data_IF_130996259617
#
_entry.id   IF_130996259617
#
_cell.length_a   1.000
_cell.length_b   1.000
_cell.length_c   1.000
_cell.angle_alpha   90.00
_cell.angle_beta   90.00
_cell.angle_gamma   90.00
#
_symmetry.space_group_name_H-M   'P 1'
#
loop_
_entity.id
_entity.type
_entity.pdbx_description
1 polymer ?
#
# COMPACT_ATOMS: atom_id res chain seq x y z
N UNK A 1 -9.33 3.71 -8.67
CA UNK A 1 -10.71 3.69 -7.81
C UNK A 1 -10.25 2.49 -6.71
N UNK A 2 -10.74 2.82 -5.60
CA UNK A 2 -10.54 1.54 -4.16
C UNK A 2 -11.95 1.03 -4.01
N UNK A 3 -12.48 -0.46 -4.10
CA UNK A 3 -13.13 -0.71 -3.29
C UNK A 3 -12.98 -1.71 -2.07
N UNK A 4 -14.24 -2.38 -1.66
CA UNK A 4 -13.78 -3.12 -0.29
C UNK A 4 -14.62 -2.07 1.03
N UNK A 5 -14.36 -2.53 2.36
CA UNK A 5 -15.06 -2.34 3.36
C UNK A 5 -14.22 -1.50 3.96
N UNK A 6 -12.47 -1.64 3.69
CA UNK A 6 -11.92 -0.43 4.28
C UNK A 6 -11.60 0.53 3.06
N UNK A 7 -12.10 0.80 1.77
CA UNK A 7 -11.94 1.52 0.65
C UNK A 7 -12.47 3.23 1.22
N UNK A 8 -13.12 3.99 2.44
CA UNK A 8 -13.09 4.85 2.45
C UNK A 8 -12.04 5.97 2.72
N UNK A 9 -11.84 5.22 3.96
CA UNK A 9 -10.12 5.87 4.45
C UNK A 9 -9.15 5.67 3.47
N UNK A 10 -8.74 4.63 2.75
CA UNK A 10 -7.66 4.81 1.66
C UNK A 10 -8.59 6.03 0.78
N UNK A 11 -9.30 6.08 0.11
CA UNK A 11 -9.44 7.06 -1.23
C UNK A 11 -9.49 8.56 -0.03
N UNK A 12 -10.30 8.82 1.14
CA UNK A 12 -9.61 9.88 1.81
C UNK A 12 -8.17 10.06 1.69
N UNK A 13 -7.20 9.51 1.99
CA UNK A 13 -5.83 9.71 2.12
C UNK A 13 -5.05 9.90 0.86
N UNK A 14 -5.75 8.84 -0.22
CA UNK A 14 -5.66 9.30 -1.69
C UNK A 14 -6.00 10.81 -2.04
N UNK A 15 -7.23 11.26 -1.54
CA UNK A 15 -7.25 12.13 -2.14
C UNK A 15 -6.49 13.14 -1.55
N UNK A 16 -6.68 13.05 -0.25
CA UNK A 16 -4.82 14.12 0.08
C UNK A 16 -3.83 14.47 -0.24
N UNK A 17 -3.26 13.08 -0.27
CA UNK A 17 -1.76 13.18 -1.02
C UNK A 17 -1.86 13.70 -2.62
N UNK A 18 -2.65 13.45 -3.48
CA UNK A 18 -2.76 14.14 -4.72
C UNK A 18 -2.93 15.47 -4.80
N UNK A 19 -3.79 15.90 -3.70
CA UNK A 19 -3.84 17.61 -3.91
C UNK A 19 -2.97 18.32 -2.70
N UNK A 20 -2.33 17.92 -1.70
CA UNK A 20 -1.84 18.36 -0.55
C UNK A 20 -0.24 17.45 -0.56
N UNK A 21 -0.01 16.59 -1.19
CA UNK A 21 1.23 15.43 -0.97
C UNK A 21 2.26 15.93 -1.54
N UNK A 22 3.29 14.91 -1.90
CA UNK A 22 4.69 15.26 -2.63
C UNK A 22 4.89 16.04 -4.04
N UNK A 23 5.82 17.29 -3.85
CA UNK A 23 6.01 18.00 -4.63
C UNK A 23 5.97 17.03 -6.22
N UNK A 24 4.98 16.97 -7.24
CA UNK A 24 4.69 16.47 -8.56
C UNK A 24 3.66 15.51 -8.45
N UNK A 25 3.00 15.23 -7.07
CA UNK A 25 1.64 14.46 -6.93
C UNK A 25 2.22 12.79 -7.02
N UNK A 26 0.94 11.89 -7.08
CA UNK A 26 0.93 10.64 -6.81
C UNK A 26 1.98 9.90 -7.69
N UNK A 27 1.83 10.81 -9.43
CA UNK A 27 2.70 10.70 -10.37
C UNK A 27 4.03 10.50 -10.31
N UNK A 28 4.79 11.28 -9.23
CA UNK A 28 6.12 11.46 -9.53
C UNK A 28 6.57 10.36 -9.00
N UNK A 29 6.34 9.59 -7.77
CA UNK A 29 6.44 8.68 -7.11
C UNK A 29 7.42 7.53 -7.32
N UNK A 30 8.54 7.34 -6.76
CA UNK A 30 9.02 5.88 -7.93
C UNK A 30 8.36 4.41 -7.20
N UNK A 31 8.74 3.54 -8.10
CA UNK A 31 7.64 2.26 -7.85
C UNK A 31 8.12 1.89 -6.88
N UNK A 32 9.53 1.79 -5.88
CA UNK A 32 9.23 1.44 -4.22
C UNK A 32 7.83 2.16 -3.25
N UNK A 33 8.37 3.70 -3.15
CA UNK A 33 7.45 4.44 -2.78
C UNK A 33 5.91 4.13 -2.75
N UNK A 34 5.72 3.95 -4.34
CA UNK A 34 4.07 3.17 -4.71
C UNK A 34 3.65 2.02 -4.05
N UNK A 35 4.67 0.77 -3.93
CA UNK A 35 4.38 0.30 -3.04
C UNK A 35 4.16 0.13 -1.66
N UNK A 36 5.40 0.89 -0.94
CA UNK A 36 5.44 1.07 0.57
C UNK A 36 3.82 1.91 0.70
N UNK A 37 3.46 2.72 0.03
CA UNK A 37 2.32 3.60 0.54
C UNK A 37 1.15 3.01 0.20
N UNK A 38 0.70 1.84 -0.72
CA UNK A 38 -0.12 0.74 -0.95
C UNK A 38 -0.38 -0.05 0.38
N UNK A 39 1.14 -0.20 0.85
CA UNK A 39 1.20 -1.18 2.09
C UNK A 39 0.76 -0.44 3.58
N UNK A 40 1.35 0.97 3.48
CA UNK A 40 0.77 1.95 4.61
C UNK A 40 -0.53 2.12 4.99
N UNK A 41 -1.33 2.41 3.52
CA UNK A 41 -2.87 2.46 3.09
C UNK A 41 -3.72 1.14 3.66
N UNK A 42 -3.09 0.31 2.99
CA UNK A 42 -4.03 -1.11 3.89
C UNK A 42 -4.03 -1.75 4.89
N UNK A 43 -2.54 -1.42 5.64
CA UNK A 43 -2.55 -1.27 7.43
C UNK A 43 -2.93 -0.12 7.76
N UNK A 44 -3.44 0.93 7.64
CA UNK A 44 -4.39 1.95 8.35
C UNK A 44 -6.30 1.26 7.49
N UNK A 45 -5.99 1.38 6.61
CA UNK A 45 -7.65 0.67 6.69
C UNK A 45 -7.78 -0.36 7.50
N UNK A 46 -6.98 -1.24 8.10
CA UNK A 46 -7.52 -2.98 8.75
C UNK A 46 -7.38 -2.03 10.20
N UNK A 47 -6.99 -0.75 10.33
CA UNK A 47 -6.91 -1.00 11.71
C UNK A 47 -8.65 0.04 12.19
N UNK A 48 -9.02 0.39 10.79
CA UNK A 48 -10.32 0.96 11.32
C UNK A 48 -11.16 -0.03 11.13
N UNK A 49 -11.47 -0.81 10.05
CA UNK A 49 -12.40 -1.75 9.27
C UNK A 49 -11.88 -3.74 9.88
N UNK A 50 -12.86 -4.27 10.60
CA UNK A 50 -12.24 -5.46 11.36
C UNK A 50 -12.41 -6.46 10.15
N UNK A 51 -13.21 -6.24 8.80
CA UNK A 51 -13.34 -6.96 7.87
C UNK A 51 -12.20 -6.77 6.75
N UNK A 52 -10.88 -6.07 6.80
CA UNK A 52 -9.75 -5.61 6.08
C UNK A 52 -8.96 -6.27 6.54
N UNK A 53 -8.26 -7.62 6.50
CA UNK A 53 -6.97 -7.70 7.40
C UNK A 53 -6.04 -7.04 7.15
N UNK A 54 -5.20 -7.01 8.42
CA UNK A 54 -3.98 -6.03 8.41
C UNK A 54 -2.76 -7.21 8.58
N UNK A 55 -1.73 -6.60 8.34
CA UNK A 55 -0.74 -7.69 8.01
C UNK A 55 -0.35 -8.57 9.00
N UNK A 56 -0.50 -9.85 9.34
CA UNK A 56 -0.01 -10.55 10.50
C UNK A 56 1.77 -11.17 10.12
N UNK A 57 2.80 -10.42 10.99
CA UNK A 57 4.21 -10.56 10.23
C UNK A 57 4.34 -11.73 11.39
N UNK A 58 3.59 -11.55 12.02
CA UNK A 58 3.82 -13.71 12.84
C UNK A 58 3.36 -14.49 12.11
N UNK A 59 2.59 -14.50 11.23
CA UNK A 59 2.34 -15.53 10.27
C UNK A 59 3.02 -15.24 8.59
N UNK A 60 3.49 -14.30 8.45
CA UNK A 60 4.17 -14.29 6.95
C UNK A 60 2.74 -14.01 6.22
N UNK A 61 1.87 -13.14 6.57
CA UNK A 61 0.72 -12.96 5.18
C UNK A 61 1.21 -11.54 5.14
N UNK A 62 1.42 -11.45 3.91
CA UNK A 62 1.47 -10.35 2.61
C UNK A 62 0.26 -10.29 2.27
N UNK A 63 0.05 -8.36 1.68
CA UNK A 63 -0.57 -8.00 0.60
C UNK A 63 -0.16 -8.44 -0.38
N UNK A 64 -1.01 -9.06 -1.66
CA UNK A 64 -0.22 -9.48 -2.89
C UNK A 64 -0.43 -8.19 -3.46
N UNK A 65 0.57 -7.78 -3.94
CA UNK A 65 0.68 -6.07 -4.84
C UNK A 65 0.99 -7.27 -6.15
N UNK A 66 0.63 -6.22 -7.40
CA UNK A 66 0.53 -6.56 -8.79
C UNK A 66 0.88 -5.00 -9.44
N UNK A 67 2.06 -4.90 -10.34
CA UNK A 67 2.54 -3.71 -11.13
C UNK A 67 1.90 -4.21 -12.66
N UNK A 68 1.44 -3.17 -12.84
CA UNK A 68 0.72 -2.97 -14.76
C UNK A 68 1.41 -2.00 -15.09
N UNK A 69 2.22 -2.29 -15.93
CA UNK A 69 2.48 -1.61 -16.97
C UNK A 69 2.50 -2.02 -18.14
N UNK A 70 3.34 -1.03 -19.50
CA UNK A 70 3.70 -1.25 -20.90
C UNK A 70 4.43 -2.85 -21.11
N UNK A 71 5.14 -3.78 -20.20
CA UNK A 71 5.50 -4.94 -20.52
C UNK A 71 4.55 -6.09 -19.92
N UNK A 72 3.10 -5.63 -19.05
CA UNK A 72 2.25 -7.03 -19.23
C UNK A 72 2.55 -6.50 -17.29
N UNK A 73 1.88 -7.06 -16.57
CA UNK A 73 1.42 -7.67 -15.26
C UNK A 73 2.84 -8.16 -14.52
N UNK A 74 3.16 -7.73 -13.52
CA UNK A 74 4.33 -8.10 -12.26
C UNK A 74 3.35 -8.62 -11.14
N UNK A 75 3.81 -9.37 -10.30
CA UNK A 75 3.11 -9.75 -9.20
C UNK A 75 4.86 -9.48 -8.85
N UNK A 76 5.00 -8.77 -7.37
CA UNK A 76 5.86 -8.02 -6.76
C UNK A 76 6.12 -9.56 -5.78
N UNK A 77 7.20 -9.74 -5.45
CA UNK A 77 8.22 -10.95 -4.64
C UNK A 77 7.95 -10.66 -2.52
N UNK A 78 7.17 -11.73 -1.98
CA UNK A 78 7.18 -11.97 -1.42
C UNK A 78 8.35 -10.80 -0.32
N UNK A 79 9.63 -11.76 -0.53
CA UNK A 79 11.03 -11.24 0.40
C UNK A 79 11.16 -10.04 0.38
N UNK A 80 10.53 -9.40 -0.56
CA UNK A 80 10.56 -7.43 -1.19
C UNK A 80 9.28 -7.38 -0.41
N UNK A 81 8.21 -7.36 -0.22
CA UNK A 81 7.11 -7.25 0.81
C UNK A 81 7.40 -7.27 2.17
N UNK A 82 8.08 -8.59 2.42
CA UNK A 82 8.52 -8.57 3.73
C UNK A 82 9.29 -7.26 4.21
N UNK A 83 10.61 -7.50 3.11
CA UNK A 83 11.44 -5.98 3.70
C UNK A 83 10.91 -5.08 3.99
N UNK A 84 10.15 -4.67 3.08
CA UNK A 84 9.57 -3.08 3.09
C UNK A 84 8.38 -3.16 3.90
N UNK A 85 7.43 -4.17 4.51
CA UNK A 85 6.62 -4.01 5.71
C UNK A 85 7.82 -3.51 6.99
N UNK A 86 8.89 -4.60 7.11
CA UNK A 86 9.66 -4.35 8.47
C UNK A 86 10.49 -3.19 8.54
N UNK A 87 10.92 -2.58 7.34
CA UNK A 87 11.84 -1.36 7.23
C UNK A 87 11.24 0.11 6.90
N UNK A 88 10.01 -0.01 6.19
CA UNK A 88 9.63 0.98 5.97
C UNK A 88 7.63 1.54 6.24
N UNK A 89 7.27 0.17 6.79
CA UNK A 89 6.11 0.28 7.27
C UNK A 89 5.97 0.61 8.80
N UNK A 90 6.76 -0.71 9.71
CA UNK A 90 6.52 -0.77 11.05
C UNK A 90 8.07 -0.02 11.81
N UNK A 91 9.36 0.32 11.29
CA UNK A 91 10.39 0.54 11.45
C UNK A 91 10.25 1.88 11.45
N UNK A 92 9.14 2.45 11.79
CA UNK A 92 8.97 4.52 11.53
C UNK A 92 8.78 4.33 12.47
#
# INVERSE_FOLDING_TARGET
>A
AVGGSGSLEVQGILRFLDRWGPSGGLSSISKKDAIVLSLRLLETASYFDSATGGIQAGDRIYSVIKLVSGKGVETVGEDFLKEMMETEVRGV
#
